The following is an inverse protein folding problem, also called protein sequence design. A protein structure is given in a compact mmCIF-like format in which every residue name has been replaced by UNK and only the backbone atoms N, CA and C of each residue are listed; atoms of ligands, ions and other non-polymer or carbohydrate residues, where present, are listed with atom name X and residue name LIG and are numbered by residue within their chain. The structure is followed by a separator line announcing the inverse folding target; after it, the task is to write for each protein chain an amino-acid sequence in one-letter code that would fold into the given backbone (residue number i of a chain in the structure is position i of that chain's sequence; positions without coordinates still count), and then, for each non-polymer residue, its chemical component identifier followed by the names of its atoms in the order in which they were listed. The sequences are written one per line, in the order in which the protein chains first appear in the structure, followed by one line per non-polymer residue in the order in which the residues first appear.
data_IF_949119565370
#
_entry.id   IF_949119565370
#
_cell.length_a   1.000
_cell.length_b   1.000
_cell.length_c   1.000
_cell.angle_alpha   90.00
_cell.angle_beta   90.00
_cell.angle_gamma   90.00
#
_symmetry.space_group_name_H-M   'P 1'
#
loop_
_entity.id
_entity.type
_entity.pdbx_description
1 polymer ?
#
# COMPACT_ATOMS: atom_id res chain seq x y z
N UNK A 1 14.48 -12.68 26.75
CA UNK A 1 13.95 -11.48 26.00
C UNK A 1 15.59 -10.95 26.27
N UNK A 2 16.25 -10.20 24.90
CA UNK A 2 17.71 -9.29 25.43
C UNK A 2 17.02 -8.34 25.93
N UNK A 3 17.67 -7.73 26.86
CA UNK A 3 17.83 -6.25 27.39
C UNK A 3 17.28 -5.25 26.21
N UNK A 4 17.90 -5.00 25.66
CA UNK A 4 17.69 -4.05 24.07
C UNK A 4 15.97 -4.44 23.83
N UNK A 5 15.67 -5.55 23.86
CA UNK A 5 13.82 -5.84 23.42
C UNK A 5 13.40 -5.29 24.86
N UNK A 6 13.60 -5.57 25.91
CA UNK A 6 12.65 -4.78 27.20
C UNK A 6 12.86 -3.39 27.25
N UNK A 7 13.84 -2.58 26.62
CA UNK A 7 14.19 -0.88 26.60
C UNK A 7 13.07 -0.60 25.26
N UNK A 8 13.40 -1.44 24.64
CA UNK A 8 12.25 -0.81 23.18
C UNK A 8 10.82 -1.19 23.40
N UNK A 9 10.61 -1.91 24.11
CA UNK A 9 9.06 -1.96 24.72
C UNK A 9 8.58 -1.04 25.63
N UNK A 10 9.32 -0.40 26.37
CA UNK A 10 9.43 0.17 27.48
C UNK A 10 9.60 1.54 27.08
N UNK A 11 10.21 1.89 26.19
CA UNK A 11 9.80 3.14 25.08
C UNK A 11 8.76 3.54 24.36
N UNK A 12 8.43 2.20 23.77
CA UNK A 12 7.17 2.14 22.81
C UNK A 12 5.97 1.71 23.45
N UNK A 13 5.36 2.11 24.78
CA UNK A 13 4.65 1.60 25.86
C UNK A 13 4.77 3.01 26.21
N UNK A 14 6.02 4.11 26.79
CA UNK A 14 5.60 5.37 27.20
C UNK A 14 5.64 5.99 25.72
N UNK A 15 5.75 6.14 24.96
CA UNK A 15 5.61 7.33 23.64
C UNK A 15 3.92 6.99 23.05
N UNK A 16 2.98 5.37 23.70
CA UNK A 16 1.87 5.36 23.40
C UNK A 16 0.97 5.76 24.57
N UNK A 17 1.43 6.06 25.92
CA UNK A 17 0.87 6.80 27.23
C UNK A 17 1.11 8.29 26.84
N UNK A 18 2.09 8.89 26.42
CA UNK A 18 2.22 10.16 26.37
C UNK A 18 1.34 10.06 24.96
N UNK A 19 1.07 9.60 24.00
CA UNK A 19 0.29 9.70 23.02
C UNK A 19 -1.29 9.80 23.44
N UNK A 20 -1.62 9.01 24.28
CA UNK A 20 -2.69 8.48 24.65
C UNK A 20 -3.38 10.48 25.60
N UNK A 21 -2.25 10.48 26.19
CA UNK A 21 -2.25 11.95 27.34
C UNK A 21 -2.22 13.63 25.93
N UNK A 22 -1.68 13.64 25.05
CA UNK A 22 -1.18 14.70 24.35
C UNK A 22 -3.04 14.54 23.01
N UNK A 23 -3.46 13.67 22.99
CA UNK A 23 -4.70 13.46 22.11
C UNK A 23 -5.86 14.13 22.84
N UNK A 24 -5.77 14.17 23.87
CA UNK A 24 -6.81 14.61 25.19
C UNK A 24 -6.53 16.51 24.89
N UNK A 25 -5.40 17.22 24.21
CA UNK A 25 -5.04 18.74 24.39
C UNK A 25 -5.45 19.01 23.17
N UNK A 26 -5.91 20.47 22.57
CA UNK A 26 -6.21 21.47 21.32
C UNK A 26 -4.30 21.21 21.04
N UNK A 27 -3.73 20.50 19.90
CA UNK A 27 -2.75 20.56 18.85
C UNK A 27 -1.54 21.55 19.16
N UNK A 28 -2.10 23.03 19.07
CA UNK A 28 -1.66 24.22 19.58
C UNK A 28 -0.72 23.77 20.79
N UNK A 29 -1.41 23.61 21.76
CA UNK A 29 -1.40 23.88 23.29
C UNK A 29 0.00 22.47 23.30
N UNK A 30 -0.81 21.48 22.57
CA UNK A 30 0.67 20.58 22.99
C UNK A 30 1.80 20.98 22.37
N UNK A 31 2.04 21.45 21.36
CA UNK A 31 3.45 22.12 20.63
C UNK A 31 3.94 22.98 21.47
N UNK A 32 2.96 24.22 21.74
CA UNK A 32 4.00 24.88 22.48
C UNK A 32 4.42 24.28 24.02
N UNK A 33 3.94 23.62 24.28
CA UNK A 33 4.10 22.61 25.74
C UNK A 33 5.21 21.58 25.25
N UNK A 34 5.38 21.40 24.01
CA UNK A 34 6.80 20.26 23.35
C UNK A 34 7.61 21.86 23.05
N UNK A 35 6.93 22.50 22.69
CA UNK A 35 8.52 23.82 22.17
C UNK A 35 9.50 24.15 23.47
N UNK A 36 8.59 24.41 24.60
CA UNK A 36 9.05 25.11 25.57
C UNK A 36 10.39 24.02 26.07
N UNK A 37 10.00 22.47 26.24
CA UNK A 37 10.15 21.55 26.49
C UNK A 37 12.10 21.02 25.31
N UNK A 38 12.12 21.18 23.87
CA UNK A 38 12.73 20.55 22.77
C UNK A 38 12.96 22.17 21.96
N UNK A 39 13.01 23.39 22.18
CA UNK A 39 12.74 23.94 21.16
C UNK A 39 14.31 24.09 19.80
N UNK A 40 15.03 23.07 20.01
CA UNK A 40 15.78 22.73 19.18
C UNK A 40 14.99 21.90 18.04
N UNK A 41 14.06 21.19 18.31
CA UNK A 41 13.53 19.66 17.49
C UNK A 41 12.03 20.17 17.30
N UNK A 42 11.46 21.82 17.47
CA UNK A 42 10.61 21.70 16.94
C UNK A 42 10.76 23.43 16.14
N UNK A 43 10.57 23.57 15.19
CA UNK A 43 11.01 24.22 14.52
C UNK A 43 9.88 25.01 13.43
N UNK A 44 9.70 26.44 13.22
CA UNK A 44 8.97 26.95 12.19
C UNK A 44 9.90 26.82 11.12
N UNK A 45 9.11 26.68 9.93
CA UNK A 45 9.25 27.06 8.30
C UNK A 45 9.89 28.47 8.46
N UNK A 46 10.86 28.96 7.67
CA UNK A 46 11.62 30.18 7.63
C UNK A 46 10.96 30.96 6.77
N UNK A 47 10.73 32.33 6.96
CA UNK A 47 10.75 33.36 5.68
C UNK A 47 11.30 33.76 4.92
N UNK A 48 11.41 34.23 4.08
CA UNK A 48 12.33 35.06 3.00
C UNK A 48 13.13 36.36 4.13
N UNK A 49 12.77 36.63 5.29
CA UNK A 49 13.39 37.78 6.18
C UNK A 49 14.10 36.68 7.27
N UNK A 50 13.91 35.68 7.66
CA UNK A 50 14.85 34.90 8.29
C UNK A 50 16.19 34.17 7.53
N UNK A 51 15.64 33.74 6.45
CA UNK A 51 16.89 33.26 5.32
C UNK A 51 17.94 34.80 4.95
N UNK A 52 17.41 35.76 5.03
CA UNK A 52 17.91 37.04 4.80
C UNK A 52 18.37 37.51 5.77
N UNK A 53 18.01 36.96 6.91
CA UNK A 53 18.89 37.62 8.64
C UNK A 53 20.15 36.05 8.74
N UNK A 54 20.35 35.43 7.59
CA UNK A 54 21.01 34.40 7.77
C UNK A 54 20.79 33.13 8.66
N UNK A 55 19.52 33.09 9.15
CA UNK A 55 18.87 31.62 9.66
C UNK A 55 18.17 30.81 8.53
N UNK A 56 19.67 29.54 9.01
CA UNK A 56 19.39 28.42 7.36
C UNK A 56 18.12 28.05 7.00
N UNK A 57 17.55 27.83 5.89
CA UNK A 57 16.68 27.55 4.78
C UNK A 57 16.28 26.46 4.94
N UNK A 58 14.88 26.17 5.84
CA UNK A 58 14.21 24.89 6.20
C UNK A 58 12.84 24.43 5.68
N UNK A 59 12.65 25.24 4.40
CA UNK A 59 11.64 25.40 3.49
C UNK A 59 11.84 24.21 2.84
N UNK A 60 10.53 23.33 2.75
CA UNK A 60 10.96 21.90 1.91
C UNK A 60 11.32 22.14 0.56
N UNK A 61 12.13 21.75 0.21
CA UNK A 61 13.35 21.87 -1.05
C UNK A 61 13.26 23.18 -1.71
N UNK A 62 13.04 23.86 -0.81
CA UNK A 62 13.10 25.54 -1.33
C UNK A 62 14.40 25.86 -2.33
N UNK A 63 14.27 26.75 -3.55
CA UNK A 63 15.13 26.65 -4.81
C UNK A 63 16.51 25.70 -4.73
N UNK A 64 16.39 24.13 -4.49
CA UNK A 64 16.66 22.99 -4.83
C UNK A 64 17.87 23.15 -3.76
N UNK A 65 17.97 23.89 -2.55
CA UNK A 65 18.76 23.96 -1.44
C UNK A 65 18.22 23.93 -0.49
N UNK A 66 18.37 23.14 0.89
CA UNK A 66 17.27 23.71 2.32
C UNK A 66 17.75 22.77 2.74
N UNK A 67 17.68 22.67 4.50
CA UNK A 67 17.41 21.75 5.75
C UNK A 67 16.35 20.59 5.42
N UNK A 68 15.19 20.77 4.99
CA UNK A 68 14.39 19.43 4.89
C UNK A 68 13.77 19.77 3.45
N UNK A 69 14.04 17.83 2.33
CA UNK A 69 13.10 17.99 1.49
C UNK A 69 12.45 16.74 1.52
N UNK A 70 11.42 17.04 0.80
CA UNK A 70 10.02 16.11 0.47
C UNK A 70 10.78 15.11 -0.86
N UNK A 71 10.89 13.88 -0.30
CA UNK A 71 11.43 12.95 -1.26
C UNK A 71 9.85 12.02 -1.95
N UNK A 72 10.52 11.89 -3.57
CA UNK A 72 9.53 10.62 -4.20
C UNK A 72 8.58 10.10 -3.26
N UNK A 73 9.38 9.51 -2.80
CA UNK A 73 8.11 8.07 -1.60
C UNK A 73 7.39 8.94 -1.07
N UNK A 74 7.27 10.37 -0.38
CA UNK A 74 6.17 11.15 0.14
C UNK A 74 6.76 11.53 1.60
N UNK A 75 7.53 11.08 2.35
CA UNK A 75 8.59 11.39 3.22
C UNK A 75 8.99 12.68 3.57
N UNK A 76 9.08 12.99 4.59
CA UNK A 76 10.09 14.44 4.76
C UNK A 76 11.21 13.61 5.36
N UNK A 77 12.44 14.61 4.99
CA UNK A 77 13.56 14.29 5.81
C UNK A 77 14.77 15.52 5.82
N UNK A 78 15.37 15.75 6.94
CA UNK A 78 16.22 16.72 7.52
C UNK A 78 17.44 16.93 7.31
N UNK A 79 18.27 17.64 6.98
CA UNK A 79 19.80 17.71 6.60
C UNK A 79 20.29 18.39 7.35
N UNK A 80 21.42 18.17 8.74
CA UNK A 80 21.80 19.31 9.52
C UNK A 80 22.38 20.58 8.89
N UNK A 81 22.84 20.47 8.08
CA UNK A 81 23.13 21.82 7.29
C UNK A 81 22.42 22.14 6.18
N UNK A 82 22.04 22.85 5.23
CA UNK A 82 21.61 23.33 4.41
C UNK A 82 21.88 22.55 3.42
N UNK A 83 21.35 21.41 2.43
CA UNK A 83 21.78 20.88 1.50
C UNK A 83 21.18 20.86 0.14
N UNK A 84 21.31 20.51 -1.28
CA UNK A 84 21.19 20.51 -2.52
C UNK A 84 20.29 19.38 -2.12
N UNK A 85 18.93 19.49 -2.87
CA UNK A 85 18.13 18.38 -3.56
C UNK A 85 18.76 17.04 -3.78
N UNK A 86 18.35 15.61 -3.47
CA UNK A 86 18.79 14.64 -3.73
C UNK A 86 18.17 14.43 -5.34
N UNK A 87 18.55 13.78 -6.18
CA UNK A 87 17.94 12.98 -7.18
C UNK A 87 16.71 12.17 -7.19
N UNK A 88 15.87 12.14 -5.33
CA UNK A 88 15.22 11.32 -5.65
C UNK A 88 13.87 12.47 -4.54
N UNK A 89 13.82 13.92 -4.53
CA UNK A 89 13.36 14.64 -3.83
C UNK A 89 12.02 14.86 -5.00
N UNK A 90 10.78 15.13 -4.62
CA UNK A 90 9.82 15.25 -5.51
C UNK A 90 9.80 16.89 -6.85
N UNK A 91 10.38 17.50 -6.10
CA UNK A 91 10.77 18.97 -6.96
C UNK A 91 12.28 19.41 -7.71
N UNK A 92 12.71 17.70 -8.18
CA UNK A 92 14.29 18.11 -9.10
C UNK A 92 13.81 18.45 -10.62
N UNK A 93 13.76 19.83 -11.22
CA UNK A 93 13.99 19.81 -12.17
C UNK A 93 15.44 19.98 -12.68
N UNK A 94 16.25 19.73 -12.30
CA UNK A 94 17.72 20.21 -12.48
C UNK A 94 19.09 19.62 -12.07
N UNK A 95 18.60 19.08 -10.57
CA UNK A 95 19.70 18.02 -10.31
C UNK A 95 19.86 16.36 -10.49
N UNK A 96 19.96 16.16 -11.70
CA UNK A 96 20.00 14.60 -11.96
C UNK A 96 21.25 13.53 -11.23
N UNK A 97 22.19 14.51 -11.23
CA UNK A 97 23.82 13.71 -10.98
C UNK A 97 23.72 13.78 -9.16
N UNK A 98 22.81 14.36 -8.33
CA UNK A 98 23.15 14.68 -6.92
C UNK A 98 22.83 13.18 -6.27
N UNK A 99 23.48 13.07 -5.46
CA UNK A 99 23.23 11.68 -4.55
C UNK A 99 21.98 11.76 -4.01
N UNK A 100 21.22 10.79 -3.96
CA UNK A 100 19.97 10.51 -3.37
C UNK A 100 20.36 10.92 -1.54
N UNK A 101 18.97 11.60 -0.80
CA UNK A 101 18.65 11.46 0.40
C UNK A 101 18.19 10.34 1.00
N UNK A 102 18.92 9.50 2.24
CA UNK A 102 18.25 8.55 2.76
C UNK A 102 17.50 8.66 3.63
N UNK A 103 16.26 7.82 3.18
CA UNK A 103 14.88 7.94 3.47
C UNK A 103 14.35 6.60 4.60
N UNK A 104 15.06 6.69 5.90
CA UNK A 104 14.60 5.88 6.78
C UNK A 104 13.53 5.10 7.34
N UNK A 105 12.51 6.19 6.99
CA UNK A 105 11.06 5.39 6.97
C UNK A 105 10.34 4.65 6.16
N UNK A 106 11.28 4.78 4.88
CA UNK A 106 10.87 3.69 3.79
C UNK A 106 11.71 2.23 4.10
N UNK A 107 13.10 2.37 4.57
CA UNK A 107 13.91 1.36 4.82
C UNK A 107 12.98 0.47 6.07
N UNK A 108 12.25 1.36 7.24
CA UNK A 108 11.22 0.92 8.40
C UNK A 108 10.33 -0.18 7.63
N UNK A 109 9.62 0.85 6.85
CA UNK A 109 8.19 0.28 6.08
C UNK A 109 9.09 -1.43 5.44
N UNK A 110 9.84 -1.23 5.06
CA UNK A 110 10.72 -2.35 4.35
C UNK A 110 10.59 -3.85 4.87
N UNK A 111 11.34 -3.24 6.11
CA UNK A 111 11.73 -4.06 7.54
C UNK A 111 10.49 -4.81 7.63
N UNK A 112 9.41 -3.94 8.20
CA UNK A 112 8.26 -4.39 8.60
C UNK A 112 7.42 -5.66 7.84
N UNK A 113 7.68 -5.72 6.25
CA UNK A 113 7.16 -6.21 5.31
C UNK A 113 8.26 -7.36 5.54
N UNK A 114 8.89 -7.23 5.56
CA UNK A 114 10.09 -8.59 5.71
C UNK A 114 9.40 -9.36 6.79
N UNK A 115 9.28 -9.15 7.93
CA UNK A 115 9.16 -9.33 9.26
C UNK A 115 7.25 -10.23 9.18
N UNK A 116 6.68 -9.63 7.90
CA UNK A 116 5.13 -10.11 8.31
C UNK A 116 4.44 -9.30 8.61
N UNK A 117 4.92 -8.14 9.30
CA UNK A 117 3.66 -7.05 10.16
C UNK A 117 3.53 -5.78 9.31
N UNK A 118 2.60 -5.08 9.36
CA UNK A 118 1.84 -4.21 8.92
C UNK A 118 1.67 -3.33 9.97
N UNK A 119 2.33 -1.58 9.63
CA UNK A 119 2.03 -0.94 10.70
C UNK A 119 0.57 -0.43 10.39
N UNK A 120 -0.18 0.07 11.32
CA UNK A 120 -1.93 0.17 11.30
C UNK A 120 -1.82 1.60 10.22
N UNK A 121 -1.04 2.37 10.75
CA UNK A 121 -0.69 3.75 10.17
C UNK A 121 0.84 4.28 9.73
N UNK A 122 0.80 4.95 8.85
CA UNK A 122 2.45 5.59 8.28
C UNK A 122 3.09 6.06 9.50
N UNK A 123 2.63 6.72 10.55
CA UNK A 123 3.43 7.27 11.49
C UNK A 123 3.66 6.34 12.72
N UNK A 124 2.81 5.07 12.76
CA UNK A 124 4.05 4.21 13.51
C UNK A 124 5.30 3.66 13.14
N UNK A 125 5.62 4.18 11.58
CA UNK A 125 7.36 4.00 11.01
C UNK A 125 7.86 4.94 12.03
N UNK A 126 7.80 6.08 13.25
CA UNK A 126 8.79 6.88 13.88
C UNK A 126 8.58 5.91 15.26
N UNK A 127 8.17 4.86 15.29
CA UNK A 127 8.07 4.06 16.64
C UNK A 127 9.82 3.31 17.00
N UNK A 128 10.19 4.06 18.08
CA UNK A 128 11.53 3.12 18.27
C UNK A 128 11.49 1.50 18.17
N UNK A 129 10.28 0.81 18.99
CA UNK A 129 10.63 -0.36 18.58
C UNK A 129 10.44 -0.78 17.17
N UNK A 130 11.51 -0.55 16.40
CA UNK A 130 12.69 -1.81 14.83
C UNK A 130 12.50 -3.06 16.16
N UNK A 131 11.75 -3.74 15.43
CA UNK A 131 12.12 -5.35 15.37
C UNK A 131 13.14 -5.76 15.15
N UNK A 132 14.18 -4.99 13.96
CA UNK A 132 15.39 -5.26 13.37
C UNK A 132 15.79 -3.77 13.33
N UNK A 133 16.36 -3.65 14.60
CA UNK A 133 17.19 -2.55 14.27
C UNK A 133 18.51 -2.48 13.68
N UNK A 134 18.94 -3.72 13.95
CA UNK A 134 20.18 -3.98 13.44
C UNK A 134 20.33 -4.11 11.93
N UNK A 135 18.67 -4.48 11.36
CA UNK A 135 18.65 -4.75 9.63
C UNK A 135 18.45 -3.00 9.44
N UNK A 136 18.05 -1.98 10.11
CA UNK A 136 18.59 -0.39 10.19
C UNK A 136 19.47 0.11 9.74
N UNK A 137 20.57 -0.37 10.95
CA UNK A 137 21.74 0.06 10.80
C UNK A 137 22.73 -0.43 9.88
N UNK A 138 22.14 -1.88 9.32
CA UNK A 138 23.22 -2.80 8.38
C UNK A 138 22.99 -1.82 7.15
N UNK A 139 21.26 -1.67 6.67
CA UNK A 139 20.82 -0.98 5.53
C UNK A 139 21.36 0.20 5.48
N UNK A 140 21.43 1.36 6.58
CA UNK A 140 22.53 2.61 6.57
C UNK A 140 23.58 2.51 5.93
N UNK A 141 24.12 1.32 6.59
CA UNK A 141 25.71 1.09 5.95
C UNK A 141 26.02 0.73 4.91
N UNK A 142 25.09 0.14 3.80
CA UNK A 142 25.14 -0.58 2.76
C UNK A 142 24.96 1.00 1.99
N UNK A 143 23.95 1.54 2.29
CA UNK A 143 23.45 2.84 1.30
C UNK A 143 24.77 3.67 1.50
N UNK A 144 25.19 3.36 2.72
CA UNK A 144 26.44 5.18 3.05
C UNK A 144 27.00 6.20 1.49
N UNK A 145 27.84 4.79 1.03
CA UNK A 145 28.86 5.21 -0.10
C UNK A 145 27.76 5.85 -1.18
N UNK A 146 26.21 5.60 -1.64
CA UNK A 146 25.72 5.86 -2.53
C UNK A 146 24.62 6.95 -1.97
N UNK A 147 24.13 7.32 -0.59
CA UNK A 147 22.80 8.21 -0.47
C UNK A 147 23.87 8.83 0.30
N UNK A 148 22.87 10.36 0.95
CA UNK A 148 23.24 11.17 2.20
C UNK A 148 22.86 11.11 3.05
N UNK A 149 23.21 11.19 4.08
CA UNK A 149 22.84 11.00 5.86
C UNK A 149 21.69 12.10 5.65
N UNK A 150 20.40 11.74 6.83
CA UNK A 150 19.11 12.66 6.74
C UNK A 150 18.19 11.73 7.84
N UNK A 151 17.68 12.62 8.01
CA UNK A 151 16.66 12.32 9.69
C UNK A 151 15.27 12.10 9.31
N UNK A 152 14.28 11.04 9.28
CA UNK A 152 13.23 11.75 9.12
C UNK A 152 12.90 13.28 9.91
N UNK A 153 11.78 13.78 9.25
CA UNK A 153 10.78 15.10 10.05
C UNK A 153 9.61 14.51 9.71
N UNK A 154 9.08 15.68 10.49
CA UNK A 154 7.08 15.74 10.34
C UNK A 154 7.30 17.16 10.14
N UNK A 155 6.32 17.52 9.08
CA UNK A 155 5.97 18.85 8.69
C UNK A 155 4.63 18.72 8.40
N UNK A 156 3.57 19.63 9.48
CA UNK A 156 2.45 20.54 9.66
C UNK A 156 2.19 20.99 8.31
N UNK A 157 0.78 21.08 7.96
CA UNK A 157 0.10 22.21 7.22
C UNK A 157 0.23 23.39 7.87
N UNK A 158 0.79 24.19 8.94
CA UNK A 158 1.22 24.88 9.79
C UNK A 158 2.58 25.51 9.24
N UNK A 159 3.26 24.65 9.07
CA UNK A 159 4.27 25.26 8.38
C UNK A 159 5.80 24.69 9.79
N UNK A 160 5.12 23.62 11.07
CA UNK A 160 6.04 23.42 12.10
C UNK A 160 6.70 22.06 11.61
N UNK A 161 7.86 22.12 11.51
CA UNK A 161 8.82 21.57 11.65
C UNK A 161 9.03 20.50 12.91
N UNK A 162 8.86 19.09 12.90
CA UNK A 162 9.28 18.12 14.00
C UNK A 162 10.08 17.14 13.62
N UNK A 163 11.55 17.39 14.62
CA UNK A 163 12.56 16.33 14.83
C UNK A 163 12.21 15.17 15.50
N UNK A 164 11.38 14.05 15.07
CA UNK A 164 11.04 13.13 15.71
C UNK A 164 12.26 11.82 16.65
N UNK A 165 13.20 12.76 17.48
CA UNK A 165 14.33 12.17 17.85
C UNK A 165 13.97 11.55 19.16
N UNK A 166 12.62 12.01 19.89
CA UNK A 166 12.65 11.72 21.45
C UNK A 166 11.47 11.05 21.42
N UNK A 167 10.72 9.94 22.32
CA UNK A 167 9.41 9.71 23.06
C UNK A 167 8.30 10.33 22.64
N UNK A 168 8.62 11.96 23.59
CA UNK A 168 7.72 12.90 23.23
C UNK A 168 7.45 13.35 21.93
N UNK A 169 8.44 13.41 21.12
CA UNK A 169 7.90 14.51 19.52
C UNK A 169 7.46 13.18 18.59
N UNK A 170 7.48 12.17 19.25
CA UNK A 170 7.30 10.99 18.62
C UNK A 170 5.69 10.92 18.84
N UNK A 171 5.37 10.72 20.53
CA UNK A 171 3.45 11.11 20.65
C UNK A 171 3.38 12.29 19.91
N UNK A 172 3.74 12.99 20.27
CA UNK A 172 3.08 14.40 19.55
C UNK A 172 2.68 14.46 17.89
N UNK A 173 3.82 13.95 17.19
CA UNK A 173 3.92 13.60 15.93
C UNK A 173 2.77 12.93 15.83
N UNK A 174 2.16 11.68 16.46
CA UNK A 174 1.60 10.36 16.35
C UNK A 174 -0.05 10.76 16.84
N UNK A 175 -0.29 12.32 17.88
CA UNK A 175 -1.31 12.18 18.41
C UNK A 175 -2.30 13.35 17.41
N UNK A 176 -0.81 14.36 16.24
CA UNK A 176 -1.59 15.56 15.85
C UNK A 176 -1.84 14.53 14.10
N UNK A 177 -1.25 13.69 13.53
CA UNK A 177 -1.71 12.76 12.71
C UNK A 177 -3.13 12.11 13.42
N UNK A 178 -3.27 11.79 14.15
CA UNK A 178 -4.42 11.14 14.62
C UNK A 178 -5.86 12.03 14.57
N UNK A 179 -5.75 13.14 15.30
CA UNK A 179 -6.45 14.38 15.34
C UNK A 179 -6.96 14.71 13.89
N UNK A 180 -5.99 14.59 13.07
CA UNK A 180 -6.07 15.41 11.86
C UNK A 180 -6.75 14.04 10.89
N UNK A 181 -6.63 13.06 11.28
CA UNK A 181 -7.62 11.34 11.00
C UNK A 181 -9.32 11.87 11.26
N UNK A 182 -9.45 12.27 12.49
CA UNK A 182 -10.63 12.32 13.04
C UNK A 182 -11.42 13.45 12.46
N UNK A 183 -10.57 14.97 12.47
CA UNK A 183 -11.34 15.95 11.72
C UNK A 183 -11.72 15.96 10.45
N UNK A 184 -11.00 15.14 9.67
CA UNK A 184 -11.23 14.16 7.82
C UNK A 184 -12.38 13.51 8.52
N UNK A 185 -12.52 12.83 9.16
CA UNK A 185 -13.53 11.77 9.56
C UNK A 185 -15.02 12.25 9.72
N UNK A 186 -14.79 13.96 10.42
CA UNK A 186 -15.67 14.75 10.60
C UNK A 186 -15.97 15.12 9.28
N UNK A 187 -15.34 15.82 8.73
CA UNK A 187 -15.47 16.25 7.51
C UNK A 187 -16.13 15.68 6.35
N UNK A 188 -15.44 14.33 6.62
CA UNK A 188 -16.61 13.55 5.30
C UNK A 188 -17.83 13.34 5.70
N UNK A 189 -18.52 13.18 6.95
CA UNK A 189 -19.87 13.22 7.53
C UNK A 189 -20.64 14.38 6.76
N UNK A 190 -20.10 15.75 7.13
CA UNK A 190 -20.51 17.00 7.32
C UNK A 190 -20.83 16.81 5.21
N UNK A 191 -19.74 16.72 4.70
CA UNK A 191 -20.03 16.67 2.78
C UNK A 191 -20.85 16.08 2.38
N UNK A 192 -20.85 14.49 2.65
CA UNK A 192 -21.90 13.52 2.69
C UNK A 192 -23.22 13.99 2.62
N UNK A 193 -23.48 14.40 4.11
CA UNK A 193 -24.90 15.07 4.60
C UNK A 193 -25.07 16.20 3.79
N UNK A 194 -24.26 17.26 3.43
CA UNK A 194 -24.60 18.53 2.37
C UNK A 194 -25.04 17.68 0.91
N UNK A 195 -24.10 16.96 0.41
CA UNK A 195 -24.64 16.69 -0.90
C UNK A 195 -25.65 15.39 -0.78
N UNK A 196 -26.48 15.38 0.24
CA UNK A 196 -27.59 14.63 -0.13
C UNK A 196 -27.64 12.45 0.02
N UNK A 197 -26.29 12.51 0.38
CA UNK A 197 -26.05 11.13 0.10
C UNK A 197 -26.45 10.19 1.49
N UNK A 198 -27.06 9.04 0.67
CA UNK A 198 -27.74 8.48 2.30
C UNK A 198 -26.76 7.62 2.89
N UNK A 199 -27.28 7.53 3.98
CA UNK A 199 -26.23 7.92 5.86
C UNK A 199 -25.74 6.17 5.29
N UNK A 200 -25.84 5.13 4.44
CA UNK A 200 -25.05 3.75 4.80
C UNK A 200 -24.10 3.93 3.69
N UNK A 201 -23.95 5.35 3.12
CA UNK A 201 -22.59 5.40 2.19
C UNK A 201 -21.11 5.79 3.02
N UNK A 202 -21.78 6.50 4.52
CA UNK A 202 -20.86 7.04 5.56
C UNK A 202 -19.97 6.00 6.09
N UNK A 203 -20.41 4.90 6.34
CA UNK A 203 -19.61 3.56 6.89
C UNK A 203 -18.78 2.98 5.47
N UNK A 204 -18.74 3.26 4.41
CA UNK A 204 -18.70 2.68 2.96
C UNK A 204 -17.05 3.41 2.53
N UNK A 205 -17.39 4.77 2.81
CA UNK A 205 -16.57 5.88 2.45
C UNK A 205 -15.56 5.60 4.01
N UNK A 206 -16.04 5.26 5.06
CA UNK A 206 -14.88 4.92 6.17
C UNK A 206 -14.49 3.93 6.11
N UNK A 207 -14.87 2.76 5.81
CA UNK A 207 -14.41 1.47 5.06
C UNK A 207 -12.99 1.61 4.28
N UNK A 208 -13.17 2.56 3.43
CA UNK A 208 -12.30 3.00 2.18
C UNK A 208 -11.30 4.11 2.45
N UNK A 209 -11.43 4.84 3.76
CA UNK A 209 -10.37 6.00 3.78
C UNK A 209 -9.34 4.88 4.82
N UNK A 210 -10.25 3.98 5.77
CA UNK A 210 -8.65 3.21 7.07
C UNK A 210 -8.05 2.51 6.18
N UNK A 211 -8.73 1.33 4.80
CA UNK A 211 -7.93 0.95 4.04
C UNK A 211 -6.85 1.92 2.97
N UNK A 212 -7.19 2.86 2.65
CA UNK A 212 -6.36 3.80 1.92
C UNK A 212 -4.85 4.22 3.21
N UNK A 213 -5.56 4.39 4.04
CA UNK A 213 -4.05 4.96 5.63
C UNK A 213 -3.34 4.01 6.03
N UNK A 214 -4.04 2.60 5.84
CA UNK A 214 -3.05 1.16 5.95
C UNK A 214 -2.07 1.26 4.53
N UNK A 215 -2.55 1.86 3.76
CA UNK A 215 -1.98 1.02 2.74
C UNK A 215 -1.32 2.87 1.88
N UNK A 216 -1.17 3.62 2.97
CA UNK A 216 -1.08 4.82 2.43
C UNK A 216 0.38 5.01 1.34
N UNK A 217 1.74 4.15 2.16
CA UNK A 217 2.93 4.23 0.62
C UNK A 217 2.26 4.17 -0.56
N UNK A 218 1.61 3.10 -0.58
CA UNK A 218 1.03 2.97 -2.20
C UNK A 218 0.93 4.59 -3.27
N UNK A 219 0.14 5.42 -1.88
CA UNK A 219 -0.12 6.84 -2.56
C UNK A 219 1.05 8.09 -1.86
N UNK A 220 2.27 7.53 -2.36
CA UNK A 220 3.06 8.14 -1.62
C UNK A 220 2.65 9.23 -0.34
N UNK A 221 2.81 8.67 1.05
CA UNK A 221 1.95 9.55 1.70
C UNK A 221 1.33 10.59 1.25
N UNK A 222 0.24 10.62 0.45
CA UNK A 222 -0.54 12.44 -0.14
C UNK A 222 -1.04 12.53 1.31
N UNK A 223 -1.60 13.66 0.56
CA UNK A 223 -1.98 15.02 2.17
C UNK A 223 -3.33 14.28 2.61
N UNK A 224 -4.03 13.79 3.81
CA UNK A 224 -5.25 13.63 4.51
C UNK A 224 -6.01 14.40 3.65
N UNK A 225 -6.64 15.41 2.81
CA UNK A 225 -7.63 15.59 2.00
C UNK A 225 -7.38 15.51 0.94
N UNK A 226 -6.43 14.77 -0.01
CA UNK A 226 -6.21 13.96 -1.14
C UNK A 226 -6.83 12.30 -1.07
N UNK A 227 -6.59 12.18 0.52
CA UNK A 227 -6.80 10.60 0.90
C UNK A 227 -8.56 10.79 0.65
N UNK A 228 -9.55 11.61 1.71
CA UNK A 228 -10.48 11.97 1.83
C UNK A 228 -11.01 12.05 0.71
N UNK A 229 -10.51 12.80 0.03
CA UNK A 229 -11.17 13.00 -1.47
C UNK A 229 -11.22 11.82 -2.28
N UNK A 230 -10.35 11.00 -2.53
CA UNK A 230 -10.06 9.62 -3.18
C UNK A 230 -11.24 8.38 -2.29
N UNK A 231 -11.18 8.59 -0.96
CA UNK A 231 -12.09 7.96 -0.30
C UNK A 231 -13.64 8.02 -0.96
N UNK A 232 -13.84 9.28 -1.02
CA UNK A 232 -15.39 9.26 -0.97
C UNK A 232 -15.71 9.33 -2.63
N UNK A 233 -14.61 9.58 -3.65
CA UNK A 233 -14.77 9.43 -5.29
C UNK A 233 -14.62 8.12 -5.23
N UNK A 234 -14.40 7.12 -4.95
CA UNK A 234 -13.79 5.61 -5.00
C UNK A 234 -15.18 5.11 -4.31
N UNK A 235 -15.92 5.49 -3.79
CA UNK A 235 -17.32 4.60 -3.12
C UNK A 235 -18.55 5.39 -4.01
N UNK A 236 -18.51 6.87 -4.18
CA UNK A 236 -19.63 6.58 -5.21
C UNK A 236 -19.14 6.60 -6.60
N UNK A 237 -18.14 6.20 -6.81
CA UNK A 237 -17.80 5.95 -8.15
C UNK A 237 -18.53 4.31 -8.03
N UNK A 238 -18.32 3.36 -6.93
CA UNK A 238 -18.82 2.09 -7.28
C UNK A 238 -20.66 1.89 -7.10
N UNK A 239 -21.16 3.41 -6.44
CA UNK A 239 -22.62 3.20 -5.65
C UNK A 239 -23.38 3.60 -6.95
N UNK A 240 -23.12 4.75 -7.68
CA UNK A 240 -23.58 5.63 -8.64
C UNK A 240 -22.89 6.07 -10.27
N UNK A 241 -22.14 5.33 -9.87
CA UNK A 241 -21.21 5.06 -11.43
C UNK A 241 -20.01 6.55 -11.40
N UNK A 242 -19.61 7.00 -12.97
CA UNK A 242 -18.50 7.00 -12.74
C UNK A 242 -18.55 8.81 -12.21
N UNK A 243 -17.75 9.47 -11.29
CA UNK A 243 -17.25 10.48 -10.27
C UNK A 243 -16.07 11.28 -11.10
N UNK A 244 -16.84 12.15 -11.18
CA UNK A 244 -15.10 13.52 -11.40
C UNK A 244 -14.71 14.01 -10.18
N UNK A 245 -12.86 13.41 -10.01
CA UNK A 245 -12.06 13.63 -8.98
C UNK A 245 -12.33 15.16 -8.36
N UNK A 246 -12.18 16.23 -9.45
CA UNK A 246 -12.08 17.74 -9.10
C UNK A 246 -13.51 17.84 -8.45
N UNK A 247 -14.67 17.31 -8.72
CA UNK A 247 -15.70 17.97 -7.88
C UNK A 247 -15.36 17.17 -6.75
N UNK A 248 -15.12 16.58 -6.45
CA UNK A 248 -14.95 16.01 -5.20
C UNK A 248 -13.74 16.33 -4.32
N UNK A 249 -12.31 16.70 -4.73
CA UNK A 249 -11.46 17.75 -4.32
C UNK A 249 -11.29 18.76 -3.67
N UNK A 250 -12.34 19.66 -4.49
CA UNK A 250 -13.03 21.03 -4.07
C UNK A 250 -13.43 21.17 -2.78
N UNK A 251 -14.20 19.57 -2.05
CA UNK A 251 -14.98 19.27 -0.92
C UNK A 251 -14.03 19.12 0.32
N UNK A 252 -12.69 18.84 -0.03
CA UNK A 252 -11.92 18.66 0.70
C UNK A 252 -10.96 19.27 1.10
N UNK A 253 -10.99 20.80 -0.45
CA UNK A 253 -10.06 21.31 -0.30
C UNK A 253 -8.47 20.48 -0.55
N UNK A 254 -8.53 19.53 -1.41
CA UNK A 254 -7.58 18.81 -1.82
C UNK A 254 -7.21 19.45 -3.53
N UNK A 255 -5.79 19.18 -3.92
CA UNK A 255 -5.00 19.84 -5.04
C UNK A 255 -6.08 19.40 -5.95
N UNK A 256 -6.01 19.88 -7.08
CA UNK A 256 -6.71 19.21 -8.37
C UNK A 256 -5.71 19.22 -9.67
N UNK A 257 -4.91 18.92 -9.42
CA UNK A 257 -3.13 18.98 -10.06
C UNK A 257 -3.05 17.44 -11.26
N UNK A 258 -2.51 17.14 -12.64
CA UNK A 258 -2.43 16.05 -13.08
C UNK A 258 -1.38 15.25 -12.28
N UNK A 259 -0.56 15.30 -11.05
CA UNK A 259 0.24 14.42 -10.04
C UNK A 259 -0.50 13.61 -9.59
N UNK A 260 -2.06 14.25 -9.34
CA UNK A 260 -3.23 13.38 -8.61
C UNK A 260 -3.92 12.21 -9.16
N UNK A 261 -3.55 12.72 -10.97
CA UNK A 261 -5.00 11.36 -11.68
C UNK A 261 -3.92 10.33 -11.28
N UNK A 262 -2.50 10.04 -11.25
CA UNK A 262 -1.48 9.07 -10.91
C UNK A 262 -2.02 8.34 -9.55
N UNK A 263 -2.27 9.46 -8.51
CA UNK A 263 -2.52 8.58 -6.94
C UNK A 263 -4.02 8.10 -7.02
N UNK A 264 -5.11 9.07 -8.05
CA UNK A 264 -6.31 8.80 -7.93
C UNK A 264 -6.27 7.17 -8.62
N UNK A 265 -5.54 6.72 -9.53
CA UNK A 265 -5.19 5.34 -10.52
C UNK A 265 -4.70 4.50 -9.32
N UNK A 266 -4.06 5.29 -8.86
CA UNK A 266 -2.46 3.95 -7.74
C UNK A 266 -4.11 4.00 -6.29
N UNK A 267 -4.87 4.96 -6.24
CA UNK A 267 -5.71 4.50 -4.98
C UNK A 267 -6.77 3.59 -5.60
N UNK A 268 -7.81 3.90 -7.11
CA UNK A 268 -8.41 3.18 -7.49
C UNK A 268 -7.82 1.46 -7.91
N UNK A 269 -6.78 1.13 -7.43
CA UNK A 269 -5.93 -0.10 -7.53
C UNK A 269 -5.55 -0.32 -6.40
N UNK A 270 -5.14 0.37 -5.53
CA UNK A 270 -5.49 -0.31 -4.31
C UNK A 270 -6.85 -0.75 -3.56
N UNK A 271 -7.68 0.19 -4.06
CA UNK A 271 -9.64 -0.30 -3.86
C UNK A 271 -9.76 -1.59 -4.39
N UNK A 272 -9.20 -2.02 -5.43
CA UNK A 272 -9.84 -3.07 -6.24
C UNK A 272 -9.25 -3.94 -5.62
N UNK A 273 -7.80 -4.03 -5.34
CA UNK A 273 -6.81 -5.11 -5.29
C UNK A 273 -7.61 -5.39 -3.06
N UNK A 274 -7.53 -4.68 -2.85
CA UNK A 274 -8.76 -4.77 -1.89
C UNK A 274 -9.96 -5.40 -1.33
N UNK A 275 -10.64 -5.31 -2.58
CA UNK A 275 -12.04 -5.69 -2.59
C UNK A 275 -11.84 -7.21 -3.46
N UNK A 276 -10.53 -7.36 -4.61
CA UNK A 276 -10.51 -8.60 -4.78
C UNK A 276 -9.89 -9.37 -3.85
N UNK A 277 -9.29 -8.82 -3.08
CA UNK A 277 -8.41 -9.70 -2.08
C UNK A 277 -9.63 -10.82 -1.02
N UNK A 278 -10.39 -9.72 -0.97
CA UNK A 278 -11.73 -9.47 0.15
C UNK A 278 -12.69 -11.10 -0.40
N UNK A 279 -12.87 -10.52 -1.93
CA UNK A 279 -14.19 -10.82 -2.61
C UNK A 279 -13.29 -12.82 -2.67
N UNK A 280 -12.07 -13.00 -3.00
CA UNK A 280 -11.35 -14.35 -2.79
C UNK A 280 -11.31 -15.24 -1.59
N UNK A 281 -11.19 -13.81 -0.47
CA UNK A 281 -10.90 -14.53 0.96
C UNK A 281 -12.49 -15.16 1.30
N UNK A 282 -13.16 -14.62 1.27
CA UNK A 282 -14.77 -14.48 1.17
C UNK A 282 -15.24 -16.21 0.64
N UNK A 283 -14.78 -16.50 -0.72
CA UNK A 283 -14.96 -17.70 -1.65
C UNK A 283 -13.89 -18.86 -0.70
N UNK A 284 -12.95 -18.90 -0.46
CA UNK A 284 -12.33 -19.93 0.41
C UNK A 284 -12.84 -20.11 1.53
N UNK A 285 -13.45 -19.43 2.23
CA UNK A 285 -14.85 -19.34 3.17
C UNK A 285 -15.73 -19.96 3.41
N UNK A 286 -16.56 -19.78 2.50
CA UNK A 286 -17.37 -20.43 1.86
C UNK A 286 -17.59 -21.67 1.16
N UNK A 287 -16.09 -22.32 0.42
CA UNK A 287 -15.93 -23.13 -0.50
C UNK A 287 -16.89 -24.41 -0.24
N UNK A 288 -17.43 -25.34 -0.76
CA UNK A 288 -17.56 -26.79 -0.57
C UNK A 288 -16.75 -27.64 0.18
N UNK A 289 -17.16 -28.49 1.08
CA UNK A 289 -16.87 -29.15 1.90
C UNK A 289 -15.90 -30.29 1.75
N UNK A 290 -15.75 -30.47 0.15
CA UNK A 290 -14.91 -31.29 -0.29
C UNK A 290 -13.39 -30.96 -0.68
N UNK A 291 -13.77 -29.51 -0.89
CA UNK A 291 -12.20 -28.51 -1.28
C UNK A 291 -12.06 -27.67 -0.06
N UNK A 292 -12.02 -28.07 1.21
CA UNK A 292 -12.35 -27.37 2.43
C UNK A 292 -10.83 -28.32 3.41
N UNK A 293 -10.93 -29.56 3.07
CA UNK A 293 -9.83 -30.73 3.97
C UNK A 293 -8.28 -30.04 3.58
N UNK A 294 -8.00 -29.08 2.39
CA UNK A 294 -6.81 -28.88 2.09
C UNK A 294 -5.78 -28.17 3.61
N UNK A 295 -5.01 -27.90 3.30
CA UNK A 295 -4.06 -27.25 4.84
C UNK A 295 -4.12 -25.84 4.52
N UNK A 296 -4.01 -25.40 6.04
CA UNK A 296 -4.45 -23.58 6.15
C UNK A 296 -3.62 -23.01 5.03
N UNK A 297 -2.07 -23.80 4.81
CA UNK A 297 -0.75 -22.72 3.72
C UNK A 297 -1.57 -23.10 2.43
N UNK A 298 -2.34 -23.91 2.16
CA UNK A 298 -2.43 -24.41 0.70
C UNK A 298 -3.62 -23.44 0.34
N UNK A 299 -4.37 -23.53 1.22
CA UNK A 299 -5.75 -22.34 1.33
C UNK A 299 -4.81 -20.65 1.25
N UNK A 300 -4.02 -19.98 2.09
CA UNK A 300 -3.12 -19.16 1.57
C UNK A 300 -2.50 -18.71 0.46
N UNK A 301 -1.96 -19.79 -0.11
CA UNK A 301 -1.47 -19.66 -1.77
C UNK A 301 -2.32 -19.83 -2.84
N UNK A 302 -3.71 -19.96 -2.53
CA UNK A 302 -5.16 -20.13 -3.50
C UNK A 302 -5.79 -18.57 -3.40
N UNK A 303 -5.92 -17.96 -2.57
CA UNK A 303 -5.95 -16.72 -2.22
C UNK A 303 -5.17 -15.82 -3.30
N UNK A 304 -3.94 -16.05 -3.07
CA UNK A 304 -2.14 -15.14 -3.59
C UNK A 304 -2.73 -15.65 -4.97
N UNK A 305 -2.62 -16.90 -5.51
CA UNK A 305 -2.51 -16.90 -6.84
C UNK A 305 -3.44 -16.50 -7.20
N UNK A 306 -4.55 -16.56 -7.47
CA UNK A 306 -6.11 -16.80 -8.10
C UNK A 306 -6.18 -14.74 -7.57
N UNK A 307 -5.76 -14.17 -6.83
CA UNK A 307 -5.07 -12.82 -7.01
C UNK A 307 -4.37 -12.16 -8.17
N UNK A 308 -3.35 -12.89 -8.21
CA UNK A 308 -2.28 -12.71 -8.87
C UNK A 308 -2.83 -12.91 -10.43
N UNK A 309 -2.98 -13.84 -10.69
CA UNK A 309 -4.32 -14.38 -12.44
C UNK A 309 -4.88 -13.46 -12.49
N UNK A 310 -5.72 -12.94 -11.31
CA UNK A 310 -6.76 -12.04 -11.71
C UNK A 310 -6.04 -10.32 -12.32
N UNK A 311 -5.71 -9.91 -11.09
CA UNK A 311 -4.78 -9.05 -11.37
C UNK A 311 -4.02 -8.72 -12.94
N UNK A 312 -2.97 -9.32 -13.08
CA UNK A 312 -2.24 -9.58 -14.53
C UNK A 312 -3.36 -9.51 -15.82
N UNK A 313 -4.26 -10.59 -15.42
CA UNK A 313 -5.54 -10.63 -16.22
C UNK A 313 -6.04 -9.28 -16.73
N UNK A 314 -6.38 -8.59 -15.82
CA UNK A 314 -7.32 -7.35 -15.82
C UNK A 314 -6.30 -6.18 -16.71
N UNK A 315 -4.80 -6.58 -16.65
CA UNK A 315 -4.17 -5.69 -17.16
C UNK A 315 -3.94 -6.17 -18.80
N UNK A 316 -3.20 -7.68 -18.73
CA UNK A 316 -2.78 -8.00 -19.49
C UNK A 316 -3.73 -8.62 -20.86
N UNK A 317 -5.27 -8.79 -20.29
CA UNK A 317 -6.05 -8.73 -21.52
C UNK A 317 -7.00 -7.66 -22.31
N UNK A 318 -6.89 -7.50 -23.31
CA UNK A 318 -7.48 -6.29 -24.02
C UNK A 318 -8.91 -5.99 -23.95
N UNK A 319 -9.35 -5.86 -22.56
CA UNK A 319 -10.71 -5.35 -22.43
C UNK A 319 -10.64 -3.86 -22.36
N UNK A 320 -11.69 -3.56 -22.95
CA UNK A 320 -12.58 -1.88 -22.14
C UNK A 320 -12.49 -1.79 -21.43
N UNK A 321 -12.60 -0.29 -21.04
CA UNK A 321 -13.06 -0.14 -19.46
C UNK A 321 -14.74 -0.50 -19.03
N UNK A 322 -15.04 -0.41 -19.65
CA UNK A 322 -16.69 -0.65 -19.40
C UNK A 322 -16.73 -2.53 -19.89
N UNK A 323 -16.00 -3.23 -20.61
CA UNK A 323 -16.19 -4.94 -20.35
C UNK A 323 -15.68 -5.30 -19.25
N UNK A 324 -14.18 -4.71 -18.42
CA UNK A 324 -13.83 -4.57 -17.46
C UNK A 324 -15.10 -4.73 -16.01
N UNK A 325 -15.76 -3.74 -16.27
CA UNK A 325 -16.89 -3.20 -15.42
C UNK A 325 -18.07 -4.56 -15.44
N UNK A 326 -18.17 -5.16 -16.21
CA UNK A 326 -19.46 -6.24 -17.01
C UNK A 326 -18.50 -7.42 -16.54
N UNK A 327 -17.45 -7.51 -16.80
CA UNK A 327 -16.65 -8.78 -16.65
C UNK A 327 -15.82 -9.04 -15.27
N UNK A 328 -15.91 -8.25 -14.63
CA UNK A 328 -15.16 -8.31 -13.48
C UNK A 328 -16.03 -9.81 -12.44
N UNK A 329 -16.64 -9.46 -11.97
CA UNK A 329 -16.86 -11.14 -11.07
C UNK A 329 -16.55 -12.17 -11.86
N UNK A 330 -17.01 -11.88 -13.23
CA UNK A 330 -16.66 -13.45 -14.17
C UNK A 330 -14.95 -13.67 -14.00
N UNK A 331 -14.12 -12.47 -14.04
CA UNK A 331 -12.80 -12.82 -14.46
C UNK A 331 -12.29 -13.27 -13.24
N UNK A 332 -12.60 -13.05 -11.99
CA UNK A 332 -12.59 -12.76 -10.50
C UNK A 332 -12.90 -14.67 -10.44
N UNK A 333 -14.23 -14.86 -10.87
CA UNK A 333 -14.76 -16.29 -10.76
C UNK A 333 -13.21 -17.50 -11.41
N UNK A 334 -13.38 -16.83 -12.92
CA UNK A 334 -12.11 -17.58 -13.77
C UNK A 334 -10.45 -17.81 -13.08
N UNK A 335 -10.29 -16.70 -12.53
CA UNK A 335 -9.05 -17.08 -11.50
C UNK A 335 -8.78 -17.43 -10.78
N UNK A 336 -10.22 -17.58 -9.58
CA UNK A 336 -10.12 -18.71 -9.00
C UNK A 336 -10.16 -20.39 -9.10
N UNK A 337 -10.82 -20.47 -10.07
CA UNK A 337 -11.24 -21.76 -11.15
C UNK A 337 -9.93 -22.27 -11.26
N UNK A 338 -8.80 -21.28 -12.20
CA UNK A 338 -7.34 -21.49 -12.41
C UNK A 338 -6.73 -22.10 -11.67
N UNK A 339 -6.35 -21.31 -10.27
CA UNK A 339 -5.98 -21.35 -8.93
C UNK A 339 -6.29 -22.52 -8.47
N UNK A 340 -7.34 -22.65 -8.41
CA UNK A 340 -7.74 -24.20 -7.63
C UNK A 340 -7.21 -25.31 -8.83
N UNK A 341 -7.63 -25.25 -9.95
CA UNK A 341 -6.86 -26.09 -11.12
C UNK A 341 -5.02 -26.24 -10.58
N UNK A 342 -4.36 -25.39 -10.44
CA UNK A 342 -2.80 -25.58 -10.40
C UNK A 342 -2.63 -25.97 -9.26
N UNK A 343 -3.70 -26.19 -7.78
CA UNK A 343 -3.59 -27.10 -6.84
C UNK A 343 -4.25 -28.12 -7.12
N UNK A 344 -4.64 -28.85 -8.11
CA UNK A 344 -5.21 -29.83 -8.54
C UNK A 344 -6.13 -30.18 -7.89
N UNK A 345 -7.28 -29.03 -7.75
CA UNK A 345 -8.59 -29.13 -7.01
C UNK A 345 -9.41 -28.79 -8.33
N UNK A 346 -10.05 -29.90 -8.70
CA UNK A 346 -11.00 -29.87 -9.77
C UNK A 346 -11.98 -29.28 -9.93
N UNK A 347 -12.44 -28.06 -9.97
CA UNK A 347 -13.65 -26.96 -9.77
C UNK A 347 -14.51 -26.49 -11.12
N UNK A 348 -15.91 -26.67 -11.43
CA UNK A 348 -16.35 -25.97 -12.29
C UNK A 348 -16.17 -24.40 -12.13
N UNK A 349 -16.48 -24.01 -13.32
CA UNK A 349 -17.17 -22.52 -13.28
C UNK A 349 -18.24 -21.92 -12.93
N UNK A 350 -19.63 -22.69 -13.17
CA UNK A 350 -20.39 -23.01 -12.35
C UNK A 350 -20.41 -22.72 -10.85
N UNK A 351 -20.20 -23.81 -10.00
CA UNK A 351 -19.86 -24.17 -8.83
C UNK A 351 -19.02 -22.85 -8.63
N UNK A 352 -18.04 -22.70 -9.04
CA UNK A 352 -17.16 -21.03 -8.32
C UNK A 352 -18.42 -19.66 -8.21
N UNK A 353 -19.18 -19.48 -9.63
CA UNK A 353 -20.30 -18.60 -9.62
C UNK A 353 -21.22 -18.48 -7.99
N UNK A 354 -21.55 -20.14 -8.59
CA UNK A 354 -22.43 -20.59 -7.31
C UNK A 354 -22.40 -20.12 -6.54
N UNK A 355 -20.87 -20.04 -5.82
CA UNK A 355 -20.21 -19.68 -4.91
C UNK A 355 -20.48 -18.29 -4.12
N UNK A 356 -19.96 -17.65 -5.06
CA UNK A 356 -19.66 -16.46 -5.19
C UNK A 356 -20.57 -15.34 -5.39
N UNK A 357 -22.36 -16.41 -5.65
CA UNK A 357 -23.20 -15.66 -5.85
C UNK A 357 -23.35 -14.90 -7.48
N UNK A 358 -22.91 -15.52 -8.13
CA UNK A 358 -22.50 -15.04 -9.48
C UNK A 358 -23.81 -15.48 -10.34
N UNK A 359 -24.70 -15.08 -11.28
CA UNK A 359 -25.40 -15.67 -12.15
C UNK A 359 -24.65 -16.34 -13.06
N UNK A 360 -24.46 -17.46 -13.53
CA UNK A 360 -23.83 -18.86 -14.69
C UNK A 360 -24.78 -18.51 -15.90
N UNK A 361 -24.39 -17.58 -16.85
CA UNK A 361 -25.25 -17.26 -17.82
C UNK A 361 -24.88 -18.84 -18.72
N UNK A 362 -23.88 -19.46 -18.27
CA UNK A 362 -23.00 -20.47 -19.27
C UNK A 362 -23.97 -21.95 -19.32
N UNK A 363 -23.40 -23.03 -20.77
CA UNK A 363 -24.69 -24.12 -20.47
C UNK A 363 -24.08 -24.98 -18.99
N UNK A 364 -25.08 -25.54 -18.24
CA UNK A 364 -24.77 -26.57 -16.62
C UNK A 364 -24.49 -27.80 -17.77
N UNK A 365 -23.97 -28.20 -16.60
CA UNK A 365 -23.21 -29.95 -16.83
C UNK A 365 -24.80 -30.68 -17.00
N UNK A 366 -25.81 -30.16 -16.74
CA UNK A 366 -27.13 -30.95 -16.71
C UNK A 366 -27.41 -30.66 -18.30
N UNK A 367 -27.48 -29.46 -18.48
CA UNK A 367 -27.75 -29.41 -20.25
C UNK A 367 -26.63 -29.65 -21.01
N UNK A 368 -25.28 -30.09 -20.61
CA UNK A 368 -24.23 -30.88 -21.74
C UNK A 368 -25.18 -32.43 -22.00
N UNK A 369 -25.02 -33.17 -20.37
CA UNK A 369 -25.67 -34.37 -20.63
C UNK A 369 -26.69 -34.84 -21.18
N UNK A 370 -27.94 -33.84 -21.34
CA UNK A 370 -29.10 -33.63 -22.17
C UNK A 370 -28.55 -33.57 -23.79
N UNK A 371 -28.16 -32.78 -24.17
CA UNK A 371 -27.27 -33.09 -25.10
C UNK A 371 -26.59 -33.88 -25.61
N UNK A 372 -26.08 -34.71 -24.70
CA UNK A 372 -25.27 -35.24 -25.54
C UNK A 372 -25.61 -36.75 -25.74
N UNK A 373 -26.99 -37.05 -25.01
CA UNK A 373 -28.18 -37.96 -24.58
C UNK A 373 -29.07 -38.36 -26.02
N UNK A 374 -29.23 -36.86 -26.69
CA UNK A 374 -30.24 -36.32 -27.74
C UNK A 374 -29.19 -36.48 -28.76
N UNK A 375 -27.87 -36.65 -28.86
CA UNK A 375 -27.59 -35.81 -30.39
C UNK A 375 -26.45 -37.36 -30.48
N UNK A 376 -26.06 -38.25 -29.58
CA UNK A 376 -25.62 -39.48 -30.65
C UNK A 376 -24.45 -39.59 -31.16
N UNK A 377 -23.62 -38.52 -31.31
CA UNK A 377 -22.54 -38.54 -32.65
C UNK A 377 -21.72 -37.67 -31.91
N UNK A 378 -20.24 -38.16 -31.47
CA UNK A 378 -18.92 -37.87 -31.31
C UNK A 378 -18.59 -36.93 -32.20
N UNK A 379 -17.92 -35.77 -32.37
CA UNK A 379 -17.91 -35.22 -32.90
C UNK A 379 -18.50 -34.57 -34.30
N UNK A 380 -18.98 -32.43 -33.88
CA UNK A 380 -18.73 -31.55 -34.56
C UNK A 380 -18.50 -29.79 -33.91
N UNK A 381 -16.68 -29.87 -34.06
CA UNK A 381 -17.15 -28.37 -33.45
C UNK A 381 -17.83 -27.57 -34.51
N UNK A 382 -18.82 -27.34 -34.02
CA UNK A 382 -19.60 -26.02 -34.91
C UNK A 382 -20.65 -25.41 -33.92
N UNK A 383 -20.59 -24.64 -33.17
CA UNK A 383 -20.72 -23.85 -32.15
C UNK A 383 -21.84 -23.09 -33.08
N UNK A 384 -22.93 -23.27 -33.53
CA UNK A 384 -24.13 -22.42 -33.86
C UNK A 384 -24.46 -20.94 -33.53
N UNK A 385 -23.84 -19.73 -34.34
CA UNK A 385 -23.84 -18.45 -34.29
C UNK A 385 -24.72 -18.08 -33.75
N UNK A 386 -25.78 -18.64 -32.86
CA UNK A 386 -27.33 -17.59 -32.65
C UNK A 386 -27.38 -17.64 -31.11
N UNK A 387 -27.10 -16.62 -30.65
CA UNK A 387 -27.73 -16.03 -29.21
C UNK A 387 -26.49 -15.74 -28.57
N UNK A 388 -25.97 -14.97 -27.60
CA UNK A 388 -25.56 -14.26 -26.73
C UNK A 388 -24.44 -15.24 -26.00
N UNK A 389 -22.93 -15.32 -26.61
CA UNK A 389 -21.90 -15.77 -26.25
C UNK A 389 -21.95 -15.15 -24.52
N UNK A 390 -21.85 -16.44 -23.70
CA UNK A 390 -22.18 -16.56 -22.21
C UNK A 390 -20.52 -16.05 -22.01
N UNK A 391 -21.33 -14.59 -20.84
CA UNK A 391 -19.98 -13.89 -20.41
C UNK A 391 -18.90 -15.01 -19.21
N UNK A 392 -19.66 -15.76 -18.70
CA UNK A 392 -19.12 -16.56 -18.43
C UNK A 392 -17.57 -17.44 -18.61
N UNK A 393 -18.17 -18.40 -19.92
CA UNK A 393 -17.55 -18.88 -20.71
C UNK A 393 -16.77 -18.19 -21.41
N UNK A 394 -16.70 -17.34 -21.87
CA UNK A 394 -16.01 -16.38 -22.98
C UNK A 394 -14.55 -15.86 -21.72
N UNK A 395 -15.07 -15.47 -20.91
CA UNK A 395 -14.10 -15.10 -19.66
C UNK A 395 -13.45 -15.68 -18.92
N UNK A 396 -13.92 -17.31 -18.60
CA UNK A 396 -13.09 -18.30 -18.45
C UNK A 396 -12.23 -18.87 -19.70
N UNK A 397 -12.40 -18.89 -20.76
CA UNK A 397 -11.47 -19.32 -21.60
C UNK A 397 -10.33 -18.44 -22.05
N UNK A 398 -10.80 -16.73 -21.66
CA UNK A 398 -9.73 -15.88 -21.54
C UNK A 398 -8.72 -15.66 -21.01
N UNK A 399 -9.23 -16.26 -19.66
CA UNK A 399 -8.14 -16.11 -18.12
C UNK A 399 -7.82 -17.51 -18.34
N UNK A 400 -8.26 -19.26 -18.96
CA UNK A 400 -7.83 -20.07 -18.95
C UNK A 400 -6.28 -19.92 -20.18
N UNK A 401 -6.27 -19.31 -21.24
CA UNK A 401 -5.21 -19.14 -22.32
C UNK A 401 -4.52 -18.49 -21.65
N UNK A 402 -4.71 -16.98 -20.96
CA UNK A 402 -3.76 -16.17 -20.02
C UNK A 402 -2.87 -16.76 -19.10
N UNK A 403 -3.64 -17.65 -18.33
CA UNK A 403 -2.81 -18.54 -17.16
C UNK A 403 -1.95 -20.02 -17.74
N UNK A 404 -2.36 -20.32 -19.25
CA UNK A 404 -2.11 -21.19 -19.78
C UNK A 404 -0.81 -21.01 -19.78
N UNK A 405 0.09 -22.29 -19.37
CA UNK A 405 1.85 -22.48 -20.14
C UNK A 405 2.63 -21.87 -19.09
N UNK A 406 2.02 -20.75 -17.81
CA UNK A 406 2.29 -20.62 -16.41
C UNK A 406 2.56 -20.97 -15.17
N UNK A 407 3.28 -21.94 -14.35
CA UNK A 407 2.89 -22.09 -13.31
C UNK A 407 3.45 -20.85 -11.61
N UNK A 408 1.86 -20.47 -11.69
CA UNK A 408 1.81 -19.24 -10.94
C UNK A 408 2.09 -19.46 -9.08
N UNK A 409 2.27 -20.86 -9.30
CA UNK A 409 2.79 -21.68 -7.91
C UNK A 409 4.43 -20.99 -7.94
N UNK A 410 4.80 -21.65 -8.81
CA UNK A 410 5.95 -21.88 -8.89
C UNK A 410 7.02 -20.09 -9.13
N UNK A 411 5.89 -19.23 -9.55
CA UNK A 411 6.30 -17.34 -9.56
C UNK A 411 6.15 -16.98 -7.92
N UNK A 412 5.59 -17.61 -6.79
CA UNK A 412 5.99 -17.54 -5.56
C UNK A 412 7.12 -18.07 -4.68
N UNK A 413 7.10 -19.06 -5.75
CA UNK A 413 8.54 -20.04 -4.65
C UNK A 413 9.82 -19.63 -5.63
N UNK A 414 9.85 -18.99 -6.40
CA UNK A 414 11.07 -18.28 -7.30
C UNK A 414 11.30 -16.78 -6.61
N UNK A 415 10.23 -15.98 -5.86
CA UNK A 415 10.51 -15.01 -5.18
C UNK A 415 10.70 -15.14 -3.78
N UNK A 416 10.44 -16.40 -2.96
CA UNK A 416 10.96 -16.63 -2.11
C UNK A 416 12.58 -17.48 -2.11
N UNK A 417 12.71 -18.34 -2.92
CA UNK A 417 13.76 -18.63 -3.32
C UNK A 417 14.80 -17.82 -3.66
N UNK A 418 14.64 -16.54 -4.21
CA UNK A 418 15.43 -15.05 -4.89
C UNK A 418 15.63 -14.83 -3.21
N UNK A 419 14.87 -14.23 -2.67
CA UNK A 419 14.93 -13.66 -1.39
C UNK A 419 15.50 -14.91 -0.22
N UNK A 420 15.45 -16.00 0.00
CA UNK A 420 16.27 -16.97 0.86
C UNK A 420 17.73 -17.12 0.07
N UNK A 421 17.92 -16.92 -1.24
CA UNK A 421 19.57 -16.88 -1.67
C UNK A 421 19.99 -15.65 -1.12
N UNK A 422 19.40 -14.91 -1.77
CA UNK A 422 19.83 -13.52 -0.61
C UNK A 422 20.28 -13.69 0.60
N UNK A 423 19.32 -14.29 1.39
CA UNK A 423 19.44 -14.20 2.69
C UNK A 423 20.74 -15.03 2.98
N UNK A 424 21.05 -16.46 2.35
CA UNK A 424 22.50 -17.15 2.35
C UNK A 424 23.11 -16.67 2.02
N UNK A 425 22.99 -15.98 0.70
CA UNK A 425 24.32 -15.11 0.49
C UNK A 425 24.76 -13.90 1.34
N UNK A 426 24.30 -13.39 2.08
CA UNK A 426 24.66 -12.20 2.70
C UNK A 426 24.61 -13.23 4.18
N UNK A 427 24.29 -14.07 4.48
CA UNK A 427 24.77 -14.88 5.92
C UNK A 427 26.30 -15.27 5.10
N UNK A 428 26.16 -16.29 4.27
CA UNK A 428 27.63 -16.41 3.53
C UNK A 428 29.02 -15.42 3.46
N UNK A 429 28.56 -14.32 3.25
CA UNK A 429 29.32 -12.73 3.13
C UNK A 429 30.02 -12.64 4.57
N UNK A 430 28.38 -12.82 5.58
CA UNK A 430 28.60 -12.16 7.32
C UNK A 430 29.95 -13.28 7.52
N UNK A 431 30.07 -14.90 7.13
CA UNK A 431 31.02 -15.66 7.99
C UNK A 431 32.06 -15.80 6.76
N UNK A 432 32.55 -14.65 5.45
CA UNK A 432 33.81 -14.42 5.17
C UNK A 432 33.64 -13.48 5.72
N UNK A 433 33.55 -12.51 6.25
CA UNK A 433 34.04 -11.22 5.92
C UNK A 433 35.34 -11.03 7.54
N UNK A 434 35.05 -11.57 8.11
CA UNK A 434 36.41 -11.87 9.41
C UNK A 434 37.75 -12.35 8.58
N UNK A 435 37.41 -13.22 7.86
CA UNK A 435 38.32 -14.01 7.06
C UNK A 435 39.09 -12.82 6.54
N UNK A 436 38.25 -12.27 5.25
CA UNK A 436 38.71 -11.27 4.61
C UNK A 436 39.23 -10.27 5.07
N UNK A 437 38.84 -9.60 6.25
CA UNK A 437 39.83 -8.67 7.01
C UNK A 437 40.60 -8.99 7.56
N UNK A 438 40.26 -10.39 7.89
CA UNK A 438 41.89 -10.73 8.34
C UNK A 438 43.10 -11.06 7.28
N UNK A 439 42.73 -11.40 5.85
CA UNK A 439 43.90 -11.36 5.20
C UNK A 439 43.71 -9.73 4.32
N UNK A 440 43.30 -9.43 4.40
CA UNK A 440 43.63 -7.42 4.14
C UNK A 440 44.86 -7.23 5.15
N UNK A 441 44.36 -7.47 6.35
CA UNK A 441 45.12 -7.17 7.42
C UNK A 441 47.22 -8.02 7.29
N UNK A 442 46.82 -8.91 6.62
CA UNK A 442 47.81 -9.75 6.51
C UNK A 442 48.96 -8.97 5.29
N UNK A 443 48.02 -8.25 4.63
CA UNK A 443 48.59 -8.03 2.78
C UNK A 443 48.96 -6.48 3.17
N UNK A 444 48.65 -6.27 4.15
CA UNK A 444 48.94 -4.62 4.52
C UNK A 444 50.03 -4.48 5.87
#
# INVERSE_FOLDING_TARGET
MSKNAKEREDKTLKIRSLELIIRQQPIPAAYHKANTKFPAHIQNKTTDMDVNSGIPENRPCHSGHSRVHKLHCGHYVYCETPAQCGRNCDDVLEFKDSSPLYCRLCVRHGLYRKLKRRPNRWYDLFLPSFEDPEGEIKDMEEYASVTRQSEPVYVDADGIIIHPNSPLLVALVRAAEWQREQQLGEQIKVVCVSKGLEPRIIPVVFDKLNNLLRNHHHLLYAELATVGAISLCVTLSLEHGLVHYDNIAQLFYAPQDMKEDLNRQRARDIVKRLVLSKKIAAFVGKMPHKYRHDSKSKKKNLVVVAFRICWEAVKELDFTSRQLHELSDYIMAASIQQAMWQDQMRITMEKVCRVMEIEYDGPTVEDITVNLAETGVANSVGRSASGKDSKAEFVENAVRRFAAGMDWNALLHETDKRKEMKEEQEKARRETEPVDDALAALLS
#
